data_IF_099204479003
#
_entry.id   IF_099204479003
#
_cell.length_a   1.000
_cell.length_b   1.000
_cell.length_c   1.000
_cell.angle_alpha   90.00
_cell.angle_beta   90.00
_cell.angle_gamma   90.00
#
_symmetry.space_group_name_H-M   'P 1'
#
loop_
_entity.id
_entity.type
_entity.pdbx_description
1 polymer ?
#
# COMPACT_ATOMS: atom_id res chain seq x y z
N UNK A 1 42.69 -48.62 33.53
CA UNK A 1 41.17 -49.10 33.86
C UNK A 1 39.95 -47.97 34.02
N UNK A 2 39.93 -46.73 33.14
CA UNK A 2 39.06 -45.83 33.27
C UNK A 2 37.99 -46.04 32.43
N UNK A 3 36.41 -46.26 32.75
CA UNK A 3 35.54 -46.45 31.88
C UNK A 3 34.97 -44.77 31.57
N UNK A 4 34.94 -44.43 30.74
CA UNK A 4 34.19 -42.97 30.20
C UNK A 4 33.10 -43.60 29.95
N UNK A 5 31.97 -43.01 30.99
CA UNK A 5 30.55 -43.22 30.69
C UNK A 5 30.03 -41.73 30.18
N UNK A 6 29.24 -41.74 28.80
CA UNK A 6 28.27 -41.08 28.10
C UNK A 6 27.07 -40.99 28.64
N UNK A 7 26.33 -39.86 29.44
CA UNK A 7 25.33 -39.88 29.22
C UNK A 7 24.07 -39.59 28.05
N UNK A 8 23.11 -40.78 27.97
CA UNK A 8 21.96 -40.79 26.96
C UNK A 8 21.34 -39.51 27.38
N UNK A 9 20.86 -39.04 25.78
CA UNK A 9 20.09 -37.95 25.51
C UNK A 9 18.03 -38.76 25.37
N UNK A 10 17.66 -38.50 26.48
CA UNK A 10 16.26 -38.65 25.96
C UNK A 10 15.82 -37.53 25.10
N UNK A 11 15.27 -38.27 23.92
CA UNK A 11 14.90 -37.27 22.97
C UNK A 11 13.19 -37.24 23.50
N UNK A 12 12.51 -35.98 23.28
CA UNK A 12 11.15 -36.56 23.95
C UNK A 12 9.95 -36.76 22.82
N UNK A 13 8.88 -37.65 23.27
CA UNK A 13 8.35 -38.05 21.78
C UNK A 13 7.02 -37.05 21.63
N UNK A 14 7.25 -36.59 19.97
CA UNK A 14 6.62 -35.54 19.63
C UNK A 14 5.06 -36.39 19.20
N UNK A 15 4.09 -36.30 19.96
CA UNK A 15 2.95 -36.35 19.86
C UNK A 15 2.09 -35.81 18.64
N UNK A 16 2.14 -36.73 17.60
CA UNK A 16 0.99 -36.07 16.48
C UNK A 16 -0.07 -35.84 16.86
N UNK A 17 -0.78 -34.75 16.62
CA UNK A 17 -2.52 -34.89 17.25
C UNK A 17 -3.37 -35.17 15.85
N UNK A 18 -4.24 -36.22 16.39
CA UNK A 18 -4.96 -36.96 15.33
C UNK A 18 -5.88 -35.73 14.38
N UNK A 19 -6.07 -35.73 12.71
CA UNK A 19 -6.79 -34.70 12.34
C UNK A 19 -8.12 -35.72 12.61
N UNK A 20 -9.49 -34.69 13.39
CA UNK A 20 -10.62 -35.00 13.69
C UNK A 20 -10.71 -34.87 12.01
N UNK A 21 -12.08 -35.21 11.78
CA UNK A 21 -12.82 -35.21 10.66
C UNK A 21 -13.64 -34.09 10.66
N UNK A 22 -13.79 -32.93 10.36
CA UNK A 22 -14.79 -32.24 10.23
C UNK A 22 -15.74 -32.38 9.11
N UNK A 23 -17.20 -32.76 9.71
CA UNK A 23 -18.42 -33.62 8.81
C UNK A 23 -19.00 -32.08 8.29
N UNK A 24 -18.97 -31.69 6.67
CA UNK A 24 -19.24 -30.96 6.38
C UNK A 24 -21.17 -30.87 6.13
N UNK A 25 -21.69 -29.54 6.57
CA UNK A 25 -23.11 -29.61 6.66
C UNK A 25 -23.65 -29.65 5.57
N UNK A 26 -24.96 -30.59 5.30
CA UNK A 26 -25.60 -30.77 3.92
C UNK A 26 -25.90 -29.36 3.75
N UNK A 27 -25.74 -29.48 1.86
CA UNK A 27 -26.72 -28.06 1.19
C UNK A 27 -27.97 -28.12 1.15
N UNK A 28 -28.65 -27.25 1.36
CA UNK A 28 -30.46 -27.38 1.27
C UNK A 28 -30.58 -27.60 -0.02
N UNK A 29 -31.74 -27.84 -0.41
CA UNK A 29 -32.15 -28.49 -1.85
C UNK A 29 -32.56 -27.54 -2.69
N UNK A 30 -32.51 -26.67 -3.31
CA UNK A 30 -32.98 -25.72 -4.36
C UNK A 30 -34.19 -25.66 -5.09
N UNK A 31 -35.62 -26.30 -4.48
CA UNK A 31 -36.90 -26.71 -4.75
C UNK A 31 -37.71 -26.38 -4.01
N UNK A 32 -38.05 -25.26 -4.02
CA UNK A 32 -39.65 -24.76 -3.54
C UNK A 32 -39.66 -22.92 -4.16
N UNK A 33 -40.24 -22.56 -4.67
CA UNK A 33 -40.50 -21.47 -5.08
C UNK A 33 -42.38 -21.31 -5.32
N UNK A 34 -43.20 -21.02 -3.94
CA UNK A 34 -44.56 -20.60 -4.13
C UNK A 34 -44.96 -19.17 -5.07
N UNK A 35 -45.86 -19.65 -6.10
CA UNK A 35 -46.44 -19.01 -6.93
C UNK A 35 -47.09 -16.99 -6.48
N UNK A 36 -46.55 -16.22 -6.66
CA UNK A 36 -46.85 -15.12 -6.81
C UNK A 36 -48.30 -14.76 -8.07
N UNK A 37 -49.62 -13.93 -7.89
CA UNK A 37 -50.47 -13.57 -8.88
C UNK A 37 -50.17 -12.69 -9.79
N UNK A 38 -50.51 -12.84 -11.12
CA UNK A 38 -50.36 -12.00 -12.32
C UNK A 38 -50.22 -10.47 -11.96
N UNK A 39 -49.59 -9.70 -11.84
CA UNK A 39 -49.63 -8.43 -11.84
C UNK A 39 -49.65 -7.69 -13.23
N UNK A 40 -50.59 -6.80 -14.20
CA UNK A 40 -50.50 -6.52 -14.97
C UNK A 40 -49.04 -5.37 -15.69
N UNK A 41 -48.70 -5.98 -16.65
CA UNK A 41 -47.63 -5.03 -17.49
C UNK A 41 -48.36 -4.19 -18.39
N UNK A 42 -48.21 -2.88 -17.53
CA UNK A 42 -48.51 -1.53 -18.48
C UNK A 42 -47.25 -1.51 -19.05
N UNK A 43 -47.15 -1.47 -20.58
CA UNK A 43 -46.44 -0.95 -21.90
C UNK A 43 -46.03 0.02 -21.33
N UNK A 44 -44.56 0.70 -20.67
CA UNK A 44 -43.76 2.37 -20.65
C UNK A 44 -43.52 2.26 -22.40
N UNK A 45 -43.94 3.08 -23.15
CA UNK A 45 -43.76 3.33 -24.82
C UNK A 45 -42.41 4.13 -24.29
N UNK A 46 -40.98 3.94 -24.32
CA UNK A 46 -39.62 4.42 -24.46
C UNK A 46 -39.58 4.68 -25.53
N UNK A 47 -39.91 6.40 -25.93
CA UNK A 47 -39.54 6.44 -27.56
C UNK A 47 -38.03 6.86 -27.33
N UNK A 48 -37.27 5.85 -27.86
CA UNK A 48 -35.92 5.96 -28.31
C UNK A 48 -35.64 6.84 -29.28
N UNK A 49 -35.76 8.09 -29.35
CA UNK A 49 -35.42 9.15 -30.38
C UNK A 49 -34.06 8.55 -30.91
N UNK A 50 -34.01 8.49 -31.91
CA UNK A 50 -32.06 7.95 -32.84
C UNK A 50 -31.89 9.57 -32.82
N UNK A 51 -30.49 9.30 -31.93
CA UNK A 51 -29.38 10.14 -32.70
C UNK A 51 -28.57 8.93 -33.07
N UNK A 52 -28.08 9.39 -34.61
CA UNK A 52 -27.76 9.09 -35.29
C UNK A 52 -25.71 9.85 -35.25
N UNK A 53 -25.09 9.73 -34.20
CA UNK A 53 -24.15 10.13 -34.31
C UNK A 53 -22.69 9.62 -34.86
N UNK A 54 -22.61 9.32 -36.00
CA UNK A 54 -21.76 8.94 -36.74
C UNK A 54 -20.65 10.25 -37.07
N UNK A 55 -19.88 9.82 -35.49
CA UNK A 55 -19.25 10.98 -35.72
C UNK A 55 -18.05 10.35 -34.90
N UNK A 56 -16.64 9.88 -35.50
CA UNK A 56 -15.30 9.55 -34.89
C UNK A 56 -14.78 10.44 -33.43
N UNK A 57 -15.49 9.51 -32.85
CA UNK A 57 -15.13 9.91 -31.59
C UNK A 57 -13.73 9.76 -30.86
N UNK A 58 -13.17 10.83 -31.11
CA UNK A 58 -12.17 11.72 -30.84
C UNK A 58 -11.61 11.81 -29.16
N UNK A 59 -11.37 10.74 -28.45
CA UNK A 59 -10.99 10.87 -27.05
C UNK A 59 -9.74 11.66 -27.16
N UNK A 60 -9.90 13.06 -26.66
CA UNK A 60 -8.53 13.27 -26.33
C UNK A 60 -8.17 13.64 -25.03
N UNK A 61 -6.72 12.68 -24.78
CA UNK A 61 -6.53 12.70 -23.11
C UNK A 61 -5.46 13.69 -22.93
N UNK A 62 -5.76 14.72 -22.00
CA UNK A 62 -5.19 15.69 -21.79
C UNK A 62 -3.90 15.36 -20.71
N UNK A 63 -2.90 14.63 -20.87
CA UNK A 63 -1.98 14.57 -20.23
C UNK A 63 -1.57 15.51 -19.82
N UNK A 64 -1.39 16.12 -18.37
CA UNK A 64 -0.80 17.03 -17.37
C UNK A 64 0.18 16.35 -16.76
N UNK A 65 0.87 15.96 -17.38
CA UNK A 65 2.32 16.00 -16.78
C UNK A 65 3.06 16.75 -16.06
N UNK A 66 2.52 16.87 -14.41
CA UNK A 66 3.40 17.98 -13.52
C UNK A 66 5.07 17.75 -13.68
N UNK A 67 5.71 18.58 -14.50
CA UNK A 67 7.02 19.32 -14.35
C UNK A 67 6.96 19.15 -12.77
N UNK A 68 7.64 17.55 -11.68
CA UNK A 68 7.82 17.85 -10.98
C UNK A 68 9.52 18.36 -11.03
N UNK A 69 9.96 19.68 -10.35
CA UNK A 69 11.40 20.12 -10.55
C UNK A 69 12.38 19.30 -10.85
N UNK A 70 12.95 19.50 -12.42
CA UNK A 70 14.44 19.15 -12.24
C UNK A 70 15.14 19.94 -11.66
N UNK A 71 16.00 18.97 -10.79
CA UNK A 71 16.87 19.31 -9.68
C UNK A 71 18.01 20.28 -10.42
N UNK A 72 18.22 21.36 -10.37
CA UNK A 72 19.56 22.43 -10.81
C UNK A 72 20.94 21.56 -10.59
N UNK A 73 21.41 21.63 -11.61
CA UNK A 73 22.67 21.12 -11.16
C UNK A 73 23.59 22.71 -10.73
N UNK A 74 24.22 21.78 -9.38
CA UNK A 74 25.19 23.02 -9.32
C UNK A 74 26.16 23.09 -10.27
N UNK A 75 26.54 24.95 -10.69
CA UNK A 75 27.23 25.79 -11.73
C UNK A 75 28.13 25.31 -10.85
N UNK A 76 29.37 25.17 -11.84
CA UNK A 76 30.94 24.86 -11.58
C UNK A 76 31.41 26.34 -11.17
N UNK A 77 31.52 26.54 -10.54
CA UNK A 77 32.31 28.09 -9.75
C UNK A 77 33.63 27.44 -9.87
N UNK A 78 34.37 28.21 -11.02
CA UNK A 78 35.52 28.05 -11.24
C UNK A 78 36.52 28.69 -10.14
N UNK A 79 37.73 28.71 -10.10
CA UNK A 79 39.05 28.58 -9.22
C UNK A 79 39.18 30.17 -8.66
N UNK A 80 39.21 30.41 -7.50
CA UNK A 80 40.12 31.07 -6.74
C UNK A 80 40.78 30.29 -5.25
N UNK A 81 41.78 30.44 -5.76
CA UNK A 81 43.17 29.82 -4.50
C UNK A 81 42.95 30.25 -3.33
N UNK A 82 44.39 30.44 -2.21
CA UNK A 82 44.46 29.30 -1.23
C UNK A 82 44.62 30.09 0.16
N UNK A 83 44.14 29.05 1.27
CA UNK A 83 44.75 29.40 2.93
C UNK A 83 44.49 28.92 3.53
N UNK A 84 45.70 28.25 3.87
CA UNK A 84 45.68 27.83 5.71
C UNK A 84 45.33 26.74 5.44
N UNK A 85 46.57 25.90 6.33
CA UNK A 85 46.40 24.59 7.40
C UNK A 85 45.78 24.94 8.64
N UNK A 86 45.36 23.67 9.80
CA UNK A 86 46.75 23.36 10.47
C UNK A 86 46.50 21.66 10.43
N UNK A 87 47.17 21.02 11.39
CA UNK A 87 47.86 19.70 11.53
C UNK A 87 47.01 18.63 11.94
N UNK A 88 47.91 17.20 11.83
CA UNK A 88 47.29 16.09 11.80
C UNK A 88 46.76 15.53 13.05
N UNK A 89 46.21 14.74 13.38
CA UNK A 89 46.68 13.55 14.24
C UNK A 89 45.18 13.18 14.75
N UNK A 90 44.69 11.93 14.48
CA UNK A 90 43.52 10.98 14.69
C UNK A 90 43.64 9.99 13.24
N UNK A 91 44.47 8.99 13.45
CA UNK A 91 44.42 7.72 12.50
C UNK A 91 43.50 6.39 13.76
N UNK A 92 42.48 6.22 13.02
CA UNK A 92 42.03 4.55 13.25
C UNK A 92 40.91 4.12 12.53
N UNK A 93 41.42 3.65 11.21
CA UNK A 93 40.62 2.38 10.71
C UNK A 93 39.16 2.32 10.78
N UNK A 94 39.01 2.77 9.34
CA UNK A 94 37.92 2.32 8.04
C UNK A 94 38.90 1.26 7.26
N UNK A 95 37.74 -0.11 7.31
CA UNK A 95 38.20 -0.90 6.19
C UNK A 95 37.58 -0.71 4.96
N UNK A 96 38.52 -1.13 3.48
CA UNK A 96 37.57 -0.65 2.31
C UNK A 96 36.63 -1.05 2.18
N UNK A 97 35.69 -0.49 2.06
CA UNK A 97 34.10 -0.45 2.10
C UNK A 97 34.12 -0.83 0.56
N UNK A 98 33.95 -2.25 -0.34
CA UNK A 98 33.85 -2.45 -1.07
C UNK A 98 32.37 -2.06 -1.76
N UNK A 99 31.68 -1.02 -1.70
CA UNK A 99 31.00 -0.24 -2.22
C UNK A 99 30.59 -0.85 -3.60
N UNK A 100 29.67 -1.79 -3.82
CA UNK A 100 29.37 -1.86 -5.00
C UNK A 100 29.07 -0.87 -5.82
N UNK A 101 29.66 -0.64 -6.64
CA UNK A 101 28.92 1.10 -7.30
C UNK A 101 27.67 0.28 -8.69
N UNK A 102 26.91 0.23 -8.00
CA UNK A 102 26.28 -0.40 -9.05
C UNK A 102 24.98 0.98 -9.42
N UNK A 103 26.19 2.25 -10.12
CA UNK A 103 25.48 3.16 -11.06
C UNK A 103 25.26 2.53 -12.00
N UNK A 104 23.74 2.22 -12.43
CA UNK A 104 22.89 1.64 -13.44
C UNK A 104 23.32 3.04 -14.89
N UNK A 105 23.98 4.03 -14.50
CA UNK A 105 24.25 5.33 -15.25
C UNK A 105 25.64 4.65 -16.50
N UNK A 106 26.46 4.37 -15.58
CA UNK A 106 27.52 3.72 -15.74
C UNK A 106 27.24 2.14 -16.76
N UNK A 107 26.51 1.36 -16.42
CA UNK A 107 26.12 0.07 -17.27
C UNK A 107 25.27 1.05 -18.95
N UNK A 108 24.70 1.73 -19.04
CA UNK A 108 24.07 2.31 -19.88
C UNK A 108 25.20 3.37 -20.75
N UNK A 109 25.72 3.68 -20.12
CA UNK A 109 27.03 4.80 -20.77
C UNK A 109 28.00 3.59 -21.61
N UNK A 110 28.39 2.41 -20.96
CA UNK A 110 29.22 1.46 -21.59
C UNK A 110 28.49 0.88 -22.84
N UNK A 111 27.66 0.53 -22.83
CA UNK A 111 26.38 0.16 -23.50
C UNK A 111 26.48 1.06 -24.70
N UNK A 112 26.22 1.96 -24.39
CA UNK A 112 26.37 3.38 -25.86
C UNK A 112 28.12 3.74 -26.11
N UNK A 113 29.00 3.72 -25.57
CA UNK A 113 29.91 3.99 -26.12
C UNK A 113 30.91 2.64 -26.73
N UNK A 114 30.02 1.36 -26.42
CA UNK A 114 30.58 0.30 -27.27
C UNK A 114 29.66 -0.20 -28.51
N UNK A 115 28.63 0.46 -28.68
CA UNK A 115 27.66 1.38 -30.05
C UNK A 115 28.36 2.41 -30.87
N UNK A 116 29.14 3.12 -30.17
CA UNK A 116 29.83 4.34 -30.70
C UNK A 116 31.43 3.98 -31.32
N UNK A 117 31.55 3.12 -31.21
CA UNK A 117 33.49 2.79 -31.68
C UNK A 117 33.03 2.49 -33.00
N UNK A 118 33.90 3.45 -34.05
CA UNK A 118 33.93 3.22 -35.90
C UNK A 118 34.89 2.68 -35.76
N UNK A 119 35.17 1.39 -35.89
CA UNK A 119 36.26 0.60 -36.47
C UNK A 119 36.22 -0.95 -36.29
N UNK A 120 35.86 -1.22 -37.32
CA UNK A 120 35.83 -2.28 -38.61
C UNK A 120 34.90 -2.70 -38.95
N UNK A 121 34.34 -2.78 -39.88
CA UNK A 121 33.60 -3.18 -41.09
C UNK A 121 34.27 -4.51 -41.34
N UNK A 122 34.06 -5.90 -40.21
CA UNK A 122 33.82 -7.04 -41.13
C UNK A 122 31.75 -7.06 -40.61
N UNK A 123 31.04 -7.04 -42.10
CA UNK A 123 30.23 -7.34 -42.58
C UNK A 123 29.79 -8.91 -42.33
N UNK A 124 29.45 -8.71 -40.66
CA UNK A 124 28.57 -10.04 -40.91
C UNK A 124 27.49 -9.80 -41.27
N UNK A 125 26.80 -10.03 -42.75
CA UNK A 125 25.66 -9.99 -42.76
C UNK A 125 24.49 -10.89 -42.58
N UNK A 126 23.61 -10.69 -41.19
CA UNK A 126 22.95 -11.68 -40.84
C UNK A 126 22.59 -11.89 -39.07
N UNK A 127 22.96 -11.02 -38.12
CA UNK A 127 22.23 -10.69 -37.05
C UNK A 127 21.00 -10.97 -37.40
N UNK A 128 20.38 -12.35 -37.13
CA UNK A 128 19.22 -12.69 -37.71
C UNK A 128 18.15 -11.73 -36.38
N UNK A 129 16.59 -11.06 -37.29
CA UNK A 129 16.00 -10.52 -36.75
C UNK A 129 15.57 -10.91 -34.91
N UNK A 130 15.63 -12.11 -35.27
CA UNK A 130 14.93 -13.52 -34.25
C UNK A 130 15.77 -13.12 -33.35
N UNK A 131 17.24 -13.01 -33.27
CA UNK A 131 17.94 -12.86 -31.76
C UNK A 131 17.53 -11.67 -30.84
N UNK A 132 17.68 -10.43 -32.08
CA UNK A 132 16.80 -9.21 -31.28
C UNK A 132 16.01 -9.34 -30.67
N UNK A 133 14.89 -10.41 -30.95
CA UNK A 133 13.23 -10.28 -30.59
C UNK A 133 13.81 -11.13 -29.53
N UNK A 134 14.33 -11.98 -29.89
CA UNK A 134 14.49 -13.29 -28.64
C UNK A 134 14.95 -12.44 -26.94
N UNK A 135 16.13 -11.18 -27.15
CA UNK A 135 16.76 -10.09 -26.69
C UNK A 135 15.38 -9.34 -25.59
N UNK A 136 14.79 -8.71 -26.66
CA UNK A 136 13.58 -7.75 -26.40
C UNK A 136 13.04 -8.50 -25.05
N UNK A 137 12.57 -10.10 -25.65
CA UNK A 137 11.99 -10.70 -24.99
C UNK A 137 12.00 -11.28 -23.62
N UNK A 138 13.60 -11.57 -23.35
CA UNK A 138 14.21 -11.79 -22.58
C UNK A 138 14.04 -10.87 -21.74
N UNK A 139 14.57 -9.32 -22.08
CA UNK A 139 14.30 -8.62 -21.09
C UNK A 139 13.08 -8.05 -20.49
N UNK A 140 12.06 -8.57 -21.28
CA UNK A 140 10.45 -7.66 -20.97
C UNK A 140 10.67 -9.24 -19.87
N UNK A 141 10.35 -10.38 -20.14
CA UNK A 141 10.59 -11.65 -19.45
C UNK A 141 11.00 -11.05 -17.90
N UNK A 142 12.73 -10.67 -17.92
CA UNK A 142 13.30 -10.54 -16.65
C UNK A 142 12.70 -9.15 -15.89
N UNK A 143 11.94 -8.46 -16.61
CA UNK A 143 11.39 -7.30 -15.61
C UNK A 143 9.56 -7.46 -14.92
N UNK A 144 9.06 -8.72 -16.01
CA UNK A 144 8.11 -8.96 -15.50
C UNK A 144 8.10 -9.98 -14.11
N UNK A 145 9.16 -10.39 -14.66
CA UNK A 145 9.83 -11.50 -12.84
C UNK A 145 9.80 -10.70 -12.20
N UNK A 146 10.67 -9.57 -12.55
CA UNK A 146 11.40 -8.55 -11.17
C UNK A 146 10.18 -8.06 -10.30
N UNK A 147 9.17 -7.13 -11.06
CA UNK A 147 7.93 -6.86 -11.13
C UNK A 147 7.13 -7.72 -9.87
N UNK A 148 6.77 -9.26 -10.44
CA UNK A 148 6.18 -10.08 -9.60
C UNK A 148 6.96 -10.41 -8.51
N UNK A 149 8.17 -10.85 -8.54
CA UNK A 149 9.02 -11.08 -7.22
C UNK A 149 8.88 -9.75 -6.14
N UNK A 150 8.85 -8.54 -6.40
CA UNK A 150 8.64 -7.53 -5.24
C UNK A 150 7.26 -7.45 -5.22
N UNK A 151 6.48 -7.64 -5.92
CA UNK A 151 5.06 -7.95 -5.85
C UNK A 151 4.71 -8.93 -3.99
N UNK A 152 5.32 -10.29 -4.79
CA UNK A 152 5.24 -11.41 -3.76
C UNK A 152 6.18 -11.47 -2.58
N UNK A 153 7.11 -10.56 -2.68
CA UNK A 153 7.71 -10.61 -1.19
C UNK A 153 7.23 -9.25 -0.05
N UNK A 154 6.59 -8.40 -1.15
CA UNK A 154 5.71 -7.49 -0.46
C UNK A 154 4.21 -8.11 0.68
N UNK A 155 3.81 -9.44 -0.52
CA UNK A 155 2.42 -9.45 0.05
C UNK A 155 2.91 -10.76 1.47
N UNK A 156 4.26 -11.23 1.27
CA UNK A 156 4.60 -12.52 2.18
C UNK A 156 5.18 -11.47 3.48
N UNK A 157 5.37 -10.17 3.23
CA UNK A 157 5.91 -9.49 4.11
C UNK A 157 4.10 -8.98 5.05
N UNK A 158 3.71 -8.14 4.13
CA UNK A 158 2.05 -7.98 4.70
C UNK A 158 1.80 -9.54 5.43
N UNK A 159 1.74 -10.83 4.90
CA UNK A 159 0.91 -11.60 5.61
C UNK A 159 1.39 -12.23 6.25
N UNK A 160 2.83 -12.25 6.88
CA UNK A 160 3.79 -12.50 8.13
C UNK A 160 3.42 -11.27 9.13
N UNK A 161 3.49 -10.03 8.97
CA UNK A 161 2.81 -8.95 9.91
C UNK A 161 1.29 -9.08 10.66
N UNK A 162 0.63 -9.38 9.66
CA UNK A 162 -0.83 -10.12 9.81
C UNK A 162 -1.15 -11.11 10.99
N UNK A 163 -0.17 -12.32 10.59
CA UNK A 163 -0.11 -13.50 11.38
C UNK A 163 0.50 -13.05 12.35
N UNK A 164 1.56 -12.38 12.84
CA UNK A 164 2.07 -11.75 14.05
C UNK A 164 1.54 -11.22 14.56
N UNK A 165 0.45 -10.58 14.10
CA UNK A 165 -0.68 -9.52 14.98
C UNK A 165 -1.77 -10.65 15.85
N UNK A 166 -2.22 -11.53 14.85
CA UNK A 166 -3.22 -12.69 15.24
C UNK A 166 -2.59 -13.68 16.63
N UNK A 167 -1.31 -13.58 16.32
CA UNK A 167 -0.74 -14.47 17.70
C UNK A 167 0.03 -14.20 18.74
N UNK A 168 -0.58 -12.82 18.39
CA UNK A 168 -0.83 -11.67 19.97
C UNK A 168 0.51 -10.81 19.75
N UNK A 169 1.36 -10.67 18.87
CA UNK A 169 2.28 -9.66 18.97
C UNK A 169 1.56 -8.57 18.79
N UNK A 170 1.99 -7.54 19.82
CA UNK A 170 1.63 -5.72 19.11
C UNK A 170 2.68 -5.03 18.54
N UNK A 171 4.20 -5.35 18.37
CA UNK A 171 4.66 -4.57 17.92
C UNK A 171 4.90 -4.28 16.34
N UNK A 172 3.79 -4.58 15.28
CA UNK A 172 3.40 -3.99 14.18
C UNK A 172 2.42 -3.23 14.34
N UNK A 173 1.90 -3.31 15.83
CA UNK A 173 0.42 -1.82 15.90
C UNK A 173 1.06 -0.64 16.22
N UNK A 174 1.76 -1.25 17.19
CA UNK A 174 2.75 0.06 17.58
C UNK A 174 4.36 0.62 16.66
N UNK A 175 4.55 0.01 15.70
CA UNK A 175 5.44 0.82 14.79
C UNK A 175 4.49 1.57 13.51
N UNK A 176 3.07 0.98 13.65
CA UNK A 176 2.41 2.01 12.41
C UNK A 176 1.48 2.95 13.28
N UNK A 177 1.49 3.00 14.48
CA UNK A 177 1.07 4.22 15.67
C UNK A 177 1.10 4.26 16.83
N UNK A 178 2.50 4.41 16.97
CA UNK A 178 3.05 4.27 18.87
C UNK A 178 2.65 5.13 19.17
N UNK A 179 1.59 6.65 19.45
CA UNK A 179 0.60 7.21 19.74
C UNK A 179 -0.98 7.10 20.54
N UNK A 180 -1.20 6.29 19.29
CA UNK A 180 -2.54 5.72 19.76
C UNK A 180 -2.30 4.59 20.40
N UNK A 181 -2.03 3.88 20.16
CA UNK A 181 -0.98 2.06 21.09
C UNK A 181 -1.05 2.94 22.37
N UNK A 182 0.09 4.21 22.75
CA UNK A 182 0.17 4.62 23.89
C UNK A 182 -1.22 5.05 24.34
N UNK A 183 -2.06 5.70 23.99
CA UNK A 183 -3.35 6.02 24.59
C UNK A 183 -4.33 4.78 25.03
N UNK A 184 -4.64 3.20 24.00
CA UNK A 184 -4.73 2.69 24.48
C UNK A 184 -4.67 1.41 25.21
N UNK A 185 -2.92 1.51 26.02
CA UNK A 185 -1.89 0.76 26.89
C UNK A 185 -2.79 1.68 28.24
N UNK A 186 -2.69 3.45 28.54
CA UNK A 186 -3.64 3.91 29.07
C UNK A 186 -4.92 3.72 29.62
N UNK A 187 -5.92 3.72 28.43
CA UNK A 187 -7.33 3.07 28.77
C UNK A 187 -7.48 1.77 29.75
N UNK A 188 -8.40 1.81 30.22
CA UNK A 188 -8.97 0.58 31.89
C UNK A 188 -9.26 -0.27 30.75
N UNK A 189 -9.05 -1.54 30.86
CA UNK A 189 -9.91 -2.71 30.71
C UNK A 189 -9.39 -2.98 28.65
N UNK A 190 -8.65 -1.71 28.18
CA UNK A 190 -8.13 -2.23 26.59
C UNK A 190 -7.28 -3.59 26.74
N UNK A 191 -6.02 -3.75 27.70
CA UNK A 191 -5.54 -4.96 27.77
C UNK A 191 -6.06 -6.52 27.44
N UNK A 192 -7.50 -6.37 27.93
CA UNK A 192 -8.25 -7.48 28.02
C UNK A 192 -9.01 -7.42 26.70
N UNK A 193 -8.87 -6.38 25.70
CA UNK A 193 -9.57 -6.22 24.80
C UNK A 193 -8.86 -6.31 23.52
N UNK A 194 -7.20 -6.18 23.81
CA UNK A 194 -6.11 -6.64 22.93
C UNK A 194 -6.24 -7.92 23.02
N UNK A 195 -6.17 -8.85 23.94
CA UNK A 195 -6.38 -10.18 24.40
C UNK A 195 -6.93 -11.24 23.10
N UNK A 196 -8.11 -10.55 22.32
CA UNK A 196 -8.94 -11.00 21.17
C UNK A 196 -8.12 -10.59 19.94
N UNK A 197 -7.71 -11.70 18.89
CA UNK A 197 -6.99 -11.91 17.91
C UNK A 197 -8.01 -10.95 16.91
N UNK A 198 -9.26 -10.59 17.18
CA UNK A 198 -10.23 -10.37 16.16
C UNK A 198 -9.77 -8.93 16.62
N UNK A 199 -10.36 -8.61 17.50
CA UNK A 199 -9.77 -6.97 17.82
C UNK A 199 -8.20 -6.53 17.48
N UNK A 200 -7.11 -7.55 17.97
CA UNK A 200 -5.66 -6.60 17.44
C UNK A 200 -5.70 -6.73 15.54
N UNK A 201 -6.64 -7.73 14.96
CA UNK A 201 -6.76 -7.94 13.68
C UNK A 201 -7.46 -6.68 13.37
N UNK A 202 -8.71 -6.26 13.79
CA UNK A 202 -9.27 -5.13 13.49
C UNK A 202 -8.52 -3.80 13.48
N UNK A 203 -7.83 -3.27 14.35
CA UNK A 203 -7.17 -2.40 15.12
C UNK A 203 -6.24 -2.78 13.62
N UNK A 204 -5.20 -3.47 13.37
CA UNK A 204 -4.15 -3.74 12.29
C UNK A 204 -5.17 -2.88 10.51
N UNK A 205 -6.18 -3.33 10.33
CA UNK A 205 -6.79 -3.15 9.80
C UNK A 205 -7.15 -1.84 9.24
N UNK A 206 -7.52 -1.02 10.59
CA UNK A 206 -8.00 0.81 10.38
C UNK A 206 -6.46 1.40 10.44
N UNK A 207 -5.28 1.11 11.14
CA UNK A 207 -4.01 1.56 10.36
C UNK A 207 -3.31 1.12 9.39
N UNK A 208 -3.57 -0.41 8.73
CA UNK A 208 -3.28 0.38 7.23
C UNK A 208 -4.39 0.63 6.27
N UNK A 209 -5.37 0.86 6.76
CA UNK A 209 -6.39 2.08 5.95
C UNK A 209 -6.09 3.04 6.17
N UNK A 210 -5.59 3.73 7.25
CA UNK A 210 -5.19 5.15 7.52
C UNK A 210 -4.10 5.20 6.84
N UNK A 211 -3.08 4.73 7.10
CA UNK A 211 -1.70 4.32 6.13
C UNK A 211 -1.65 4.88 4.46
N UNK A 212 -2.74 3.79 4.03
CA UNK A 212 -3.02 4.02 2.74
C UNK A 212 -3.70 5.05 1.72
N UNK A 213 -4.81 5.70 2.88
CA UNK A 213 -5.53 6.32 2.10
C UNK A 213 -4.70 8.10 2.47
N UNK A 214 -3.76 8.11 3.50
CA UNK A 214 -2.85 9.08 3.66
C UNK A 214 -1.74 9.10 2.84
N UNK A 215 -1.62 7.97 2.09
CA UNK A 215 -0.59 7.76 1.10
C UNK A 215 -1.54 8.12 -0.09
N UNK A 216 -2.52 8.04 -0.69
CA UNK A 216 -3.33 8.11 -1.70
C UNK A 216 -3.78 10.19 -1.81
N UNK A 217 -4.15 10.19 -0.71
CA UNK A 217 -5.03 11.64 -0.41
C UNK A 217 -4.50 12.45 0.23
N UNK A 218 -2.84 12.72 0.81
CA UNK A 218 -1.98 12.93 1.55
C UNK A 218 -2.81 13.96 2.78
N UNK A 219 -2.68 15.27 2.83
CA UNK A 219 -3.19 15.97 4.11
C UNK A 219 -4.68 16.11 4.39
N UNK A 220 -5.75 15.98 3.13
CA UNK A 220 -6.79 15.60 3.46
C UNK A 220 -7.66 14.70 4.25
N UNK A 221 -6.78 13.10 4.00
CA UNK A 221 -6.70 11.83 4.79
C UNK A 221 -6.46 11.94 6.11
N UNK A 222 -5.42 13.05 6.79
CA UNK A 222 -4.56 12.55 7.44
C UNK A 222 -5.34 13.47 8.27
N UNK A 223 -6.21 14.71 8.06
CA UNK A 223 -6.53 15.18 8.82
C UNK A 223 -8.09 14.57 9.14
N UNK A 224 -8.45 13.67 8.42
CA UNK A 224 -9.66 13.57 9.17
C UNK A 224 -9.09 11.91 10.06
N UNK A 225 -8.08 11.74 9.79
CA UNK A 225 -7.93 10.74 10.88
C UNK A 225 -6.88 10.87 11.83
N UNK A 226 -6.80 12.26 12.10
CA UNK A 226 -6.68 12.90 12.95
C UNK A 226 -7.98 13.41 13.94
N UNK A 227 -9.04 14.03 13.71
CA UNK A 227 -10.00 13.73 13.88
C UNK A 227 -10.69 12.75 14.80
N UNK A 228 -10.70 11.72 14.23
CA UNK A 228 -10.96 10.34 14.22
C UNK A 228 -9.99 9.42 15.37
N UNK A 229 -8.85 10.32 15.54
CA UNK A 229 -8.19 10.00 16.37
C UNK A 229 -8.45 10.89 18.05
N UNK A 230 -8.79 11.83 17.76
CA UNK A 230 -9.29 12.62 19.00
C UNK A 230 -10.67 11.87 19.47
N UNK A 231 -11.74 11.81 18.54
CA UNK A 231 -12.51 11.10 19.01
C UNK A 231 -12.21 9.84 19.55
N UNK A 232 -11.32 8.76 19.31
CA UNK A 232 -11.04 7.47 19.57
C UNK A 232 -10.59 7.81 21.27
N UNK A 233 -9.18 8.69 21.21
CA UNK A 233 -9.12 9.31 22.48
C UNK A 233 -9.67 9.70 23.69
N UNK A 234 -11.03 10.67 23.10
CA UNK A 234 -11.80 11.22 24.45
C UNK A 234 -12.58 9.95 24.82
N UNK A 235 -12.91 8.65 23.54
CA UNK A 235 -13.40 7.73 24.34
C UNK A 235 -13.06 6.85 25.25
N UNK A 236 -11.68 6.62 25.20
CA UNK A 236 -10.97 5.75 25.78
C UNK A 236 -10.36 6.36 27.35
N UNK A 237 -10.84 8.22 27.44
CA UNK A 237 -10.69 8.80 28.40
C UNK A 237 -11.65 8.45 29.50
N UNK A 238 -13.27 8.85 28.97
CA UNK A 238 -13.87 8.90 29.28
C UNK A 238 -15.17 7.84 29.52
N UNK A 239 -14.94 6.65 29.04
CA UNK A 239 -16.33 5.92 28.95
C UNK A 239 -15.31 4.73 29.47
N UNK A 240 -16.40 4.31 31.07
CA UNK A 240 -15.63 2.69 31.30
C UNK A 240 -16.16 1.39 30.68
N UNK A 241 -16.60 1.18 29.74
CA UNK A 241 -17.29 0.81 29.19
C UNK A 241 -16.39 0.72 27.46
N UNK A 242 -15.14 1.14 27.36
CA UNK A 242 -14.58 1.30 26.13
C UNK A 242 -14.55 0.10 25.44
N UNK A 243 -14.25 -0.78 25.78
CA UNK A 243 -13.53 -2.58 25.06
C UNK A 243 -14.91 -2.36 24.21
N UNK A 244 -16.87 -2.46 24.86
CA UNK A 244 -17.18 -2.71 23.75
C UNK A 244 -17.64 -1.38 22.80
N UNK A 245 -17.20 -0.55 23.25
CA UNK A 245 -17.76 0.84 21.97
C UNK A 245 -16.46 0.55 20.96
N UNK A 246 -15.27 0.37 21.40
CA UNK A 246 -14.41 0.66 20.66
C UNK A 246 -14.43 0.01 18.93
N UNK A 247 -14.50 -1.28 19.20
CA UNK A 247 -14.81 -2.62 18.29
C UNK A 247 -15.89 -2.24 17.35
N UNK A 248 -17.12 -1.34 17.29
CA UNK A 248 -18.23 -1.13 16.46
C UNK A 248 -17.53 -0.01 16.16
N UNK A 249 -16.93 1.15 16.07
CA UNK A 249 -16.41 2.59 15.95
C UNK A 249 -15.38 1.91 15.11
N UNK A 250 -14.37 1.22 15.33
CA UNK A 250 -13.31 0.76 14.36
C UNK A 250 -14.02 0.07 12.95
N UNK A 251 -14.84 -0.94 13.33
CA UNK A 251 -15.35 -1.61 12.37
C UNK A 251 -15.73 -0.56 11.37
N UNK A 252 -16.99 0.37 11.91
CA UNK A 252 -18.10 0.91 10.89
C UNK A 252 -17.19 2.36 10.30
N UNK A 253 -15.89 2.78 10.92
CA UNK A 253 -14.84 4.02 10.34
C UNK A 253 -14.03 3.15 9.17
N UNK A 254 -13.70 1.73 9.82
CA UNK A 254 -12.73 1.18 8.53
C UNK A 254 -13.74 0.90 7.33
N UNK A 255 -14.88 -0.05 7.45
CA UNK A 255 -15.80 -0.16 5.80
C UNK A 255 -16.28 1.61 5.58
N UNK A 256 -16.16 2.29 6.42
CA UNK A 256 -16.62 3.54 5.51
C UNK A 256 -15.27 4.25 4.65
N UNK A 257 -14.03 4.05 5.36
CA UNK A 257 -12.74 4.63 4.79
C UNK A 257 -12.74 3.57 3.32
N UNK A 258 -12.62 2.35 3.83
CA UNK A 258 -12.58 1.41 2.50
C UNK A 258 -13.25 2.05 1.39
N UNK A 259 -14.66 1.83 1.59
CA UNK A 259 -15.63 1.92 0.57
C UNK A 259 -15.30 3.30 -0.25
N UNK A 260 -14.78 4.48 0.73
CA UNK A 260 -14.27 5.65 0.40
C UNK A 260 -12.86 5.69 -0.97
N UNK A 261 -11.96 4.63 -0.57
CA UNK A 261 -11.01 4.16 -1.36
C UNK A 261 -11.11 3.64 -2.96
N UNK A 262 -12.74 2.87 -2.67
CA UNK A 262 -12.81 1.82 -3.66
C UNK A 262 -13.74 2.90 -4.46
N UNK A 263 -14.22 3.66 -3.91
CA UNK A 263 -14.98 4.25 -5.07
C UNK A 263 -14.67 5.37 -6.21
N UNK A 264 -14.86 5.01 -7.58
CA UNK A 264 -14.85 6.12 -8.13
C UNK A 264 -14.87 7.40 -7.76
N UNK A 265 -13.56 8.30 -7.98
CA UNK A 265 -13.94 9.97 -7.51
C UNK A 265 -15.12 10.65 -8.83
N UNK A 266 -16.00 10.90 -7.85
CA UNK A 266 -16.84 11.77 -9.12
C UNK A 266 -15.85 12.81 -10.21
N UNK A 267 -16.87 12.85 -11.29
CA UNK A 267 -15.72 14.17 -12.54
C UNK A 267 -15.49 15.15 -11.45
N UNK A 268 -14.33 15.52 -11.79
CA UNK A 268 -13.89 16.47 -11.27
C UNK A 268 -13.79 16.70 -10.16
N UNK A 269 -13.96 15.44 -9.36
CA UNK A 269 -13.00 15.89 -7.57
C UNK A 269 -11.51 14.42 -7.97
N UNK A 270 -10.62 14.66 -7.15
CA UNK A 270 -10.07 13.91 -6.84
C UNK A 270 -9.76 13.40 -5.12
N UNK A 271 -10.46 13.72 -4.62
CA UNK A 271 -10.60 13.79 -3.44
C UNK A 271 -12.35 12.77 -2.88
N UNK A 272 -12.06 11.25 -2.30
CA UNK A 272 -13.46 11.21 -1.84
C UNK A 272 -13.88 11.80 -0.91
N UNK A 273 -15.20 12.49 -1.27
CA UNK A 273 -16.18 13.00 -0.30
C UNK A 273 -15.49 13.12 1.77
N UNK A 274 -15.47 11.54 2.41
CA UNK A 274 -14.86 11.47 3.04
C UNK A 274 -13.69 12.13 3.71
N UNK A 275 -13.04 12.42 2.55
CA UNK A 275 -11.41 13.00 3.03
C UNK A 275 -11.71 14.49 2.80
N UNK A 276 -12.88 15.28 1.89
CA UNK A 276 -13.17 16.54 1.73
C UNK A 276 -12.92 17.45 2.83
N UNK A 277 -11.90 18.39 2.83
CA UNK A 277 -12.59 19.09 3.94
C UNK A 277 -13.88 19.53 4.28
N UNK A 278 -14.53 19.28 5.62
CA UNK A 278 -15.95 19.58 5.78
C UNK A 278 -15.82 21.60 5.39
N UNK A 279 -15.73 21.77 4.23
CA UNK A 279 -16.00 23.46 4.41
C UNK A 279 -17.21 23.53 5.22
N UNK A 280 -17.67 24.25 5.99
CA UNK A 280 -18.85 24.07 6.68
C UNK A 280 -19.96 24.73 6.14
N UNK A 281 -21.05 23.52 5.02
CA UNK A 281 -21.84 23.85 4.53
C UNK A 281 -23.12 24.85 4.80
N UNK A 282 -23.19 24.90 6.21
CA UNK A 282 -23.93 25.85 7.41
C UNK A 282 -23.55 27.37 6.74
N UNK A 283 -23.00 27.69 5.65
CA UNK A 283 -22.97 28.88 5.66
C UNK A 283 -23.16 29.27 4.40
N UNK A 284 -24.46 28.82 3.24
CA UNK A 284 -24.41 28.60 1.75
C UNK A 284 -25.78 29.44 1.93
N UNK A 285 -26.15 30.38 3.09
CA UNK A 285 -26.87 31.21 2.75
C UNK A 285 -26.29 33.11 2.45
N UNK A 286 -26.79 32.79 1.10
CA UNK A 286 -26.35 34.35 0.90
C UNK A 286 -25.07 34.90 0.47
N UNK A 287 -25.18 34.82 -1.18
CA UNK A 287 -23.64 35.49 -1.69
C UNK A 287 -23.22 35.26 -3.17
N UNK A 288 -24.45 35.49 -3.85
CA UNK A 288 -24.19 35.13 -5.70
C UNK A 288 -23.65 37.03 -5.66
N UNK A 289 -22.12 36.85 -5.75
CA UNK A 289 -22.02 38.66 -6.03
C UNK A 289 -21.75 38.37 -7.63
N UNK A 290 -22.84 38.78 -8.25
CA UNK A 290 -23.13 39.45 -9.45
C UNK A 290 -21.74 40.19 -9.81
N UNK A 291 -20.92 40.03 -11.07
CA UNK A 291 -19.89 40.83 -11.18
C UNK A 291 -20.67 41.49 -12.76
N UNK A 292 -20.79 43.16 -12.66
CA UNK A 292 -20.53 43.59 -13.32
C UNK A 292 -19.83 43.99 -14.26
#
# INVERSE_FOLDING_TARGET
VESLQTPAVIAPAREEPACAAVTAPALPDPGHLPGGPPGTLEEVDIDTGGDSCDGTDTVTLRCRLGIRHVKEEPVEAEEATPAVAPDPEASAAAGPAVQPSSDIRHFFNRQQQQQQQPGQEQQQPGAQPDQEQQQAEQFEAAQLASYEMNVSEKQGREAREREQVQAGDTGPLEMRDEELMSSIYAGEGMFCWLESADNRGLLFRYLELRSRATRWYGEAAEAYFQAKRQELTTMLEERPDVAIIITPFLHEDSEKVEAALFSMPEKGRFVPHLFAPQACTDNAAGGCVELD
#
